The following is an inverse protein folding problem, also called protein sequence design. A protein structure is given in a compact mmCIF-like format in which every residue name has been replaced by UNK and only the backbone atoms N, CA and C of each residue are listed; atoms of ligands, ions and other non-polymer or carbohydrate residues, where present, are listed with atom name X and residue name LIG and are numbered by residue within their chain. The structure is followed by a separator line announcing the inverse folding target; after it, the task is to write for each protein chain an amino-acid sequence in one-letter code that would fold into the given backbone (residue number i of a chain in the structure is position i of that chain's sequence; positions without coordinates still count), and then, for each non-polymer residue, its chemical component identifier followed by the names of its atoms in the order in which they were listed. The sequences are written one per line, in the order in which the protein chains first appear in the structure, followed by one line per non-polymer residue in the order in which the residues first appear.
data_IF_065444784251
#
_entry.id   IF_065444784251
#
_cell.length_a   1.000
_cell.length_b   1.000
_cell.length_c   1.000
_cell.angle_alpha   90.00
_cell.angle_beta   90.00
_cell.angle_gamma   90.00
#
_symmetry.space_group_name_H-M   'P 1'
#
loop_
_entity.id
_entity.type
_entity.pdbx_description
1 polymer ?
#
# COMPACT_ATOMS: atom_id res chain seq x y z
N UNK A 1 11.60 21.34 12.94
CA UNK A 1 11.12 20.29 11.77
C UNK A 1 12.42 19.98 11.20
N UNK A 2 13.44 18.76 10.69
CA UNK A 2 14.38 18.78 9.93
C UNK A 2 13.58 19.12 8.50
N UNK A 3 13.72 19.65 7.73
CA UNK A 3 12.78 19.69 5.94
C UNK A 3 14.23 19.13 5.05
N UNK A 4 13.95 18.29 4.27
CA UNK A 4 14.51 17.61 3.43
C UNK A 4 14.31 18.12 1.44
N UNK A 5 15.33 18.84 1.19
CA UNK A 5 14.92 18.87 -0.21
C UNK A 5 15.97 17.37 -1.16
N UNK A 6 15.21 16.70 -2.35
CA UNK A 6 16.02 15.84 -2.86
C UNK A 6 16.32 16.44 -4.19
N UNK A 7 17.60 16.49 -4.32
CA UNK A 7 18.11 16.72 -5.76
C UNK A 7 18.21 15.27 -7.01
N UNK A 8 17.42 15.23 -7.95
CA UNK A 8 17.85 14.04 -8.79
C UNK A 8 18.56 15.00 -9.93
N UNK A 9 19.75 14.31 -10.15
CA UNK A 9 20.63 14.78 -11.58
C UNK A 9 20.92 13.75 -12.21
N UNK A 10 20.21 14.05 -13.55
CA UNK A 10 20.39 13.02 -14.52
C UNK A 10 19.23 13.70 -15.76
N UNK A 11 20.03 13.95 -16.82
CA UNK A 11 19.36 14.15 -18.27
C UNK A 11 18.31 13.29 -18.88
N UNK A 12 19.12 12.00 -18.49
CA UNK A 12 17.90 10.67 -18.86
C UNK A 12 16.67 11.19 -17.91
N UNK A 13 16.41 11.47 -16.44
CA UNK A 13 15.32 11.72 -16.00
C UNK A 13 14.22 12.55 -16.53
N UNK A 14 15.00 13.65 -16.76
CA UNK A 14 14.18 14.61 -17.29
C UNK A 14 13.89 14.15 -18.79
N UNK A 15 14.59 13.65 -19.69
CA UNK A 15 13.89 12.59 -20.84
C UNK A 15 13.16 11.89 -20.88
N UNK A 16 12.60 11.20 -19.33
CA UNK A 16 11.80 9.84 -18.94
C UNK A 16 12.97 8.93 -20.05
N UNK A 17 13.55 8.91 -19.83
CA UNK A 17 14.63 7.61 -20.73
C UNK A 17 14.49 6.67 -19.28
N UNK A 18 14.58 7.20 -17.82
CA UNK A 18 14.64 6.76 -16.86
C UNK A 18 13.94 6.87 -15.78
N UNK A 19 13.10 6.00 -15.34
CA UNK A 19 11.73 6.56 -14.45
C UNK A 19 12.96 6.35 -13.09
N UNK A 20 12.49 7.85 -12.74
CA UNK A 20 13.18 8.21 -11.39
C UNK A 20 12.32 7.09 -10.31
N UNK A 21 13.49 6.15 -9.57
CA UNK A 21 12.88 5.21 -8.18
C UNK A 21 14.12 5.78 -7.03
N UNK A 22 14.93 6.13 -7.06
CA UNK A 22 15.08 6.89 -6.11
C UNK A 22 15.01 7.95 -5.24
N UNK A 23 14.24 8.85 -5.64
CA UNK A 23 13.23 9.97 -4.98
C UNK A 23 12.38 9.34 -3.92
N UNK A 24 11.85 8.58 -4.49
CA UNK A 24 11.07 7.66 -4.27
C UNK A 24 11.18 6.37 -3.34
N UNK A 25 12.30 5.60 -3.30
CA UNK A 25 13.09 5.08 -2.30
C UNK A 25 13.26 5.83 -0.91
N UNK A 26 14.42 7.19 -1.30
CA UNK A 26 14.64 7.96 -0.22
C UNK A 26 13.30 8.47 0.64
N UNK A 27 12.62 8.98 -0.30
CA UNK A 27 11.57 9.70 0.55
C UNK A 27 10.18 8.76 1.54
N UNK A 28 10.77 7.68 1.07
CA UNK A 28 9.91 6.69 2.05
C UNK A 28 10.52 5.77 3.12
N UNK A 29 11.72 6.19 3.23
CA UNK A 29 12.92 5.97 4.27
C UNK A 29 12.88 7.01 5.13
N UNK A 30 12.69 7.90 4.89
CA UNK A 30 12.61 9.19 5.54
C UNK A 30 11.74 9.44 6.38
N UNK A 31 10.35 9.44 5.84
CA UNK A 31 8.92 9.05 5.80
C UNK A 31 9.23 8.56 7.40
N UNK A 32 9.11 7.25 6.85
CA UNK A 32 9.55 6.06 8.21
C UNK A 32 10.65 6.70 9.91
N UNK A 33 11.02 7.26 9.13
CA UNK A 33 11.96 8.13 10.09
C UNK A 33 11.06 9.46 10.62
N UNK A 34 9.91 9.82 10.62
CA UNK A 34 9.46 10.83 11.06
C UNK A 34 9.65 12.42 9.68
N UNK A 35 10.41 12.05 9.03
CA UNK A 35 11.03 13.32 8.18
C UNK A 35 10.46 13.37 7.07
N UNK A 36 10.01 14.74 6.67
CA UNK A 36 9.38 15.28 5.66
C UNK A 36 10.20 15.70 4.51
N UNK A 37 10.09 14.91 3.38
CA UNK A 37 10.99 15.83 2.50
C UNK A 37 9.83 16.55 1.60
N UNK A 38 10.38 18.10 1.57
CA UNK A 38 9.37 19.24 1.32
C UNK A 38 9.16 19.59 -0.29
N UNK A 39 10.66 19.09 -0.78
CA UNK A 39 10.62 19.18 -2.24
C UNK A 39 11.78 18.70 -2.95
N UNK A 40 11.17 17.85 -4.19
CA UNK A 40 11.83 17.13 -4.96
C UNK A 40 12.22 17.92 -6.44
N UNK A 41 13.30 17.88 -6.71
CA UNK A 41 13.98 18.71 -8.26
C UNK A 41 14.15 17.46 -8.84
N UNK A 42 14.05 17.64 -10.18
CA UNK A 42 15.25 17.08 -11.50
C UNK A 42 15.74 17.70 -11.78
N UNK A 43 16.99 17.80 -12.34
CA UNK A 43 18.04 18.99 -13.14
C UNK A 43 18.84 18.71 -13.94
N UNK A 44 19.01 18.77 -14.99
CA UNK A 44 20.27 18.83 -15.69
C UNK A 44 21.62 18.52 -15.49
N UNK A 45 22.11 17.61 -16.37
CA UNK A 45 23.98 17.49 -15.90
C UNK A 45 24.50 18.67 -16.49
N UNK A 46 24.40 19.92 -15.47
CA UNK A 46 24.90 20.96 -15.94
C UNK A 46 25.67 21.79 -14.78
N UNK A 47 26.90 21.84 -14.62
CA UNK A 47 27.61 22.67 -13.28
C UNK A 47 26.77 23.82 -12.74
N UNK A 48 26.72 24.66 -13.63
CA UNK A 48 25.73 26.02 -13.22
C UNK A 48 24.38 26.12 -12.46
N UNK A 49 23.46 24.85 -13.01
CA UNK A 49 22.96 24.66 -12.59
C UNK A 49 22.55 23.62 -11.36
N UNK A 50 23.28 22.62 -11.21
CA UNK A 50 23.71 22.05 -10.47
C UNK A 50 24.01 22.97 -9.00
N UNK A 51 25.31 23.87 -9.40
CA UNK A 51 25.49 24.48 -8.34
C UNK A 51 24.81 25.54 -7.55
N UNK A 52 23.60 26.14 -8.83
CA UNK A 52 22.76 27.04 -8.77
C UNK A 52 21.59 26.38 -7.67
N UNK A 53 21.09 25.03 -7.74
CA UNK A 53 20.08 24.70 -6.99
C UNK A 53 20.36 23.91 -5.81
N UNK A 54 21.78 23.19 -5.65
CA UNK A 54 22.69 23.05 -4.57
C UNK A 54 22.73 24.30 -3.26
N UNK A 55 22.96 25.62 -3.66
CA UNK A 55 23.40 26.74 -2.47
C UNK A 55 21.68 26.82 -2.32
N UNK A 56 20.68 27.31 -3.57
CA UNK A 56 19.18 27.56 -2.89
C UNK A 56 18.57 26.22 -2.29
N UNK A 57 18.64 25.17 -2.12
CA UNK A 57 18.25 24.06 -1.39
C UNK A 57 18.70 24.28 -0.28
N UNK A 58 20.47 24.46 0.32
CA UNK A 58 21.44 24.40 1.06
C UNK A 58 20.69 25.35 2.10
N UNK A 59 20.38 26.47 1.36
CA UNK A 59 20.11 27.86 2.57
C UNK A 59 18.47 27.76 3.02
N UNK A 60 17.90 26.39 2.32
CA UNK A 60 16.49 26.63 2.25
C UNK A 60 15.95 25.61 3.23
N UNK A 61 16.72 24.74 3.53
CA UNK A 61 16.38 23.27 3.78
C UNK A 61 17.74 22.50 4.56
N UNK A 62 16.92 21.67 5.65
CA UNK A 62 17.45 21.73 7.25
C UNK A 62 18.97 20.59 6.54
N UNK A 63 18.65 19.76 5.27
CA UNK A 63 19.43 18.81 4.69
C UNK A 63 19.01 18.69 3.11
N UNK A 64 20.00 18.28 2.51
CA UNK A 64 20.07 18.14 0.82
C UNK A 64 20.28 16.79 0.70
N UNK A 65 19.71 15.87 -0.27
CA UNK A 65 20.19 15.05 -0.58
C UNK A 65 20.15 14.58 -2.12
N UNK A 66 21.13 14.36 -2.80
CA UNK A 66 21.53 14.41 -4.32
C UNK A 66 21.62 12.85 -4.62
N UNK A 67 21.03 12.60 -5.72
CA UNK A 67 21.38 10.98 -6.65
C UNK A 67 21.69 11.69 -8.02
N UNK A 68 23.01 11.05 -8.30
CA UNK A 68 23.44 11.19 -10.22
C UNK A 68 24.69 11.80 -10.25
N UNK A 69 25.10 11.70 -11.28
CA UNK A 69 26.33 12.69 -11.68
C UNK A 69 27.28 12.43 -11.11
N UNK A 70 28.11 11.43 -10.56
CA UNK A 70 29.19 10.72 -9.83
C UNK A 70 30.04 9.86 -10.71
N UNK A 71 29.44 9.36 -11.52
CA UNK A 71 30.36 8.57 -12.32
C UNK A 71 31.24 9.02 -13.06
N UNK A 72 31.97 7.83 -14.02
CA UNK A 72 33.29 8.46 -14.63
C UNK A 72 33.27 9.48 -15.98
N UNK A 73 31.87 9.58 -16.40
CA UNK A 73 31.68 10.27 -17.63
C UNK A 73 31.65 11.59 -17.83
N UNK A 74 31.46 12.18 -19.04
CA UNK A 74 31.76 13.42 -18.92
C UNK A 74 30.87 14.62 -18.59
N UNK A 75 29.51 13.67 -18.42
CA UNK A 75 28.22 14.51 -17.97
C UNK A 75 28.25 14.14 -16.32
N UNK A 76 28.86 12.88 -15.63
CA UNK A 76 28.84 12.99 -14.26
C UNK A 76 29.37 14.45 -13.53
N UNK A 77 28.64 15.31 -13.44
CA UNK A 77 29.23 16.78 -12.99
C UNK A 77 28.54 17.19 -11.59
N UNK A 78 28.55 16.38 -10.76
CA UNK A 78 27.51 16.84 -9.59
C UNK A 78 28.56 17.14 -8.71
N UNK A 79 30.20 16.58 -8.43
CA UNK A 79 31.13 17.15 -7.56
C UNK A 79 31.50 18.26 -8.07
N UNK A 80 31.90 19.12 -9.39
CA UNK A 80 32.24 20.19 -10.12
C UNK A 80 30.84 20.80 -9.38
N UNK A 81 29.82 20.80 -9.64
CA UNK A 81 28.45 21.61 -9.37
C UNK A 81 28.36 22.16 -7.72
N UNK A 82 29.06 20.62 -7.04
CA UNK A 82 29.17 20.95 -5.65
C UNK A 82 30.38 21.59 -4.94
N UNK A 83 31.35 21.33 -5.31
CA UNK A 83 32.49 21.98 -4.92
C UNK A 83 32.19 23.92 -5.59
N UNK A 84 31.77 24.25 -6.91
CA UNK A 84 30.84 25.21 -7.10
C UNK A 84 30.55 26.26 -6.53
N UNK A 85 29.59 25.13 -6.20
CA UNK A 85 27.91 25.91 -4.68
C UNK A 85 28.74 26.39 -3.84
N UNK A 86 29.93 25.93 -2.64
CA UNK A 86 30.81 26.06 -1.75
C UNK A 86 31.81 27.01 -2.10
N UNK A 87 32.52 27.23 -3.09
CA UNK A 87 33.61 27.61 -3.21
C UNK A 87 34.54 26.80 -2.96
N UNK A 88 34.89 25.80 -3.27
CA UNK A 88 35.75 24.91 -3.00
C UNK A 88 36.11 24.41 -4.62
N UNK A 89 37.44 23.52 -4.10
CA UNK A 89 38.47 22.96 -4.96
C UNK A 89 38.08 21.56 -5.05
N UNK A 90 38.11 20.93 -6.18
CA UNK A 90 38.44 19.59 -6.61
C UNK A 90 39.67 19.23 -6.49
N UNK A 91 39.76 17.89 -5.24
CA UNK A 91 41.22 17.04 -5.60
C UNK A 91 40.94 15.20 -5.19
N UNK A 92 41.57 14.82 -5.29
CA UNK A 92 41.47 13.21 -5.68
C UNK A 92 41.77 13.08 -3.80
N UNK A 93 40.75 12.46 -3.80
CA UNK A 93 40.54 11.69 -1.99
C UNK A 93 41.08 10.63 -1.98
N UNK A 94 42.33 10.39 -1.30
CA UNK A 94 43.26 9.34 -1.35
C UNK A 94 42.25 7.81 -0.90
N UNK A 95 41.76 8.18 -0.20
CA UNK A 95 41.08 6.84 0.49
C UNK A 95 39.96 6.64 -1.09
N UNK A 96 39.21 6.95 -1.58
CA UNK A 96 38.64 6.97 -2.56
C UNK A 96 39.43 6.40 -3.77
N UNK A 97 40.65 7.10 -4.29
CA UNK A 97 41.07 6.24 -5.11
C UNK A 97 41.92 4.90 -4.66
N UNK A 98 42.21 4.62 -3.64
CA UNK A 98 42.39 2.94 -3.30
C UNK A 98 41.08 2.61 -3.23
N UNK A 99 39.66 2.53 -3.13
CA UNK A 99 38.35 1.89 -3.34
C UNK A 99 38.31 1.69 -4.86
N UNK A 100 38.39 3.10 -5.37
CA UNK A 100 38.54 2.92 -6.80
C UNK A 100 39.10 1.83 -7.87
N UNK A 101 40.83 2.42 -7.59
CA UNK A 101 41.88 1.17 -8.04
C UNK A 101 41.09 -0.23 -8.17
N UNK A 102 41.03 -0.58 -6.16
CA UNK A 102 40.47 -2.10 -5.77
C UNK A 102 39.27 -2.76 -6.55
N UNK A 103 38.15 -1.83 -6.68
CA UNK A 103 37.02 -2.45 -7.10
C UNK A 103 37.05 -2.31 -8.58
N UNK A 104 37.66 -1.51 -9.75
CA UNK A 104 37.98 -1.40 -11.26
C UNK A 104 39.39 -2.36 -11.39
N UNK A 105 39.71 -3.30 -10.58
CA UNK A 105 41.02 -3.91 -10.93
C UNK A 105 42.33 -3.21 -11.56
N UNK A 106 42.48 -1.90 -11.26
CA UNK A 106 43.04 -0.80 -12.25
C UNK A 106 44.24 -0.84 -12.08
N UNK A 107 45.29 -1.34 -13.28
CA UNK A 107 46.92 -0.63 -12.40
C UNK A 107 47.34 0.88 -13.34
N UNK A 108 46.73 1.46 -14.75
CA UNK A 108 47.01 2.49 -15.15
C UNK A 108 46.28 3.66 -13.84
N UNK A 109 47.00 4.41 -13.74
CA UNK A 109 46.75 5.58 -13.00
C UNK A 109 46.25 7.09 -14.03
N UNK A 110 46.21 6.70 -15.12
CA UNK A 110 45.73 7.71 -16.08
C UNK A 110 44.33 7.24 -16.29
N UNK A 111 43.57 6.29 -15.71
CA UNK A 111 42.08 5.75 -16.27
C UNK A 111 41.00 6.98 -15.63
N UNK A 112 39.90 7.49 -16.36
CA UNK A 112 39.18 8.24 -16.23
C UNK A 112 38.33 7.69 -15.16
N UNK A 113 37.85 6.53 -14.78
CA UNK A 113 37.01 6.50 -13.28
C UNK A 113 37.26 6.72 -11.94
N UNK A 114 39.16 7.44 -11.91
CA UNK A 114 39.50 8.86 -10.98
C UNK A 114 38.94 9.49 -11.18
N UNK A 115 38.07 10.14 -12.07
CA UNK A 115 36.91 11.16 -11.89
C UNK A 115 36.01 10.68 -10.81
N UNK A 116 35.64 9.92 -10.50
CA UNK A 116 34.64 9.62 -9.10
C UNK A 116 35.68 9.95 -8.05
N UNK A 117 36.97 10.17 -7.46
CA UNK A 117 37.74 10.35 -6.62
C UNK A 117 37.69 11.54 -6.21
N UNK A 118 37.57 12.47 -7.34
CA UNK A 118 38.17 13.99 -7.43
C UNK A 118 36.77 14.67 -6.88
N UNK A 119 36.66 14.70 -5.36
CA UNK A 119 35.94 15.52 -4.73
C UNK A 119 35.96 16.38 -3.85
N UNK A 120 35.38 17.63 -3.72
CA UNK A 120 35.51 19.07 -2.54
C UNK A 120 36.77 18.59 -2.02
N UNK A 121 37.61 19.64 -1.63
CA UNK A 121 38.44 19.13 -0.49
C UNK A 121 37.93 19.39 1.25
N UNK A 122 36.79 19.95 1.46
CA UNK A 122 35.89 20.62 2.54
C UNK A 122 35.32 19.35 2.54
N UNK A 123 34.84 18.80 1.87
CA UNK A 123 33.68 17.49 1.91
C UNK A 123 33.96 16.44 2.49
N UNK A 124 33.12 15.73 3.55
CA UNK A 124 33.58 14.52 4.43
C UNK A 124 33.26 13.14 4.00
N UNK A 125 34.09 12.35 3.53
CA UNK A 125 33.95 10.77 2.87
C UNK A 125 33.43 10.35 4.22
N UNK A 126 32.44 9.72 3.86
CA UNK A 126 31.37 8.76 4.44
C UNK A 126 30.98 7.41 3.58
N UNK A 127 30.64 6.45 4.76
CA UNK A 127 30.45 5.20 4.66
C UNK A 127 28.72 4.41 4.51
N UNK A 128 28.27 3.74 3.90
CA UNK A 128 26.90 3.12 3.88
C UNK A 128 26.98 1.40 4.63
N UNK A 129 26.42 0.57 3.70
CA UNK A 129 26.54 -0.27 4.33
C UNK A 129 27.86 -1.20 3.44
N UNK A 130 28.64 -2.44 3.56
CA UNK A 130 29.55 -2.23 2.75
C UNK A 130 30.85 -1.72 2.59
N UNK A 131 31.13 -0.99 3.47
CA UNK A 131 31.67 0.24 3.10
C UNK A 131 31.73 1.07 1.94
N UNK A 132 30.78 1.11 1.14
CA UNK A 132 29.88 1.68 -0.04
C UNK A 132 30.13 3.39 0.14
N UNK A 133 31.09 4.69 -0.86
CA UNK A 133 31.24 5.13 -0.10
C UNK A 133 30.06 6.55 -0.54
N UNK A 134 29.97 7.78 0.15
CA UNK A 134 29.01 9.09 0.25
C UNK A 134 29.65 10.09 0.30
N UNK A 135 29.71 10.95 -0.16
CA UNK A 135 30.46 12.15 0.47
C UNK A 135 29.11 13.30 1.54
N UNK A 136 29.74 14.29 2.05
CA UNK A 136 28.97 15.34 2.38
C UNK A 136 29.79 16.30 2.56
N UNK A 137 29.18 17.77 1.97
CA UNK A 137 29.54 19.02 2.26
C UNK A 137 28.45 19.86 2.98
N UNK A 138 28.70 20.68 3.85
CA UNK A 138 27.98 21.41 4.43
C UNK A 138 26.66 20.68 4.94
N UNK A 139 25.39 21.24 4.75
CA UNK A 139 24.37 19.96 4.92
C UNK A 139 23.85 19.44 3.81
N UNK A 140 25.09 19.08 2.57
CA UNK A 140 24.49 18.11 1.21
C UNK A 140 25.20 17.06 1.42
N UNK A 141 23.89 15.88 1.10
CA UNK A 141 24.32 14.37 0.84
C UNK A 141 24.47 13.80 -0.22
N UNK A 142 25.56 13.71 -0.91
CA UNK A 142 25.54 13.32 -2.48
C UNK A 142 25.76 11.92 -2.49
N UNK A 143 24.63 10.89 -3.19
CA UNK A 143 24.59 9.63 -3.45
C UNK A 143 24.97 9.55 -4.70
N UNK A 144 25.24 8.09 -5.26
CA UNK A 144 25.29 7.66 -6.77
C UNK A 144 23.48 7.62 -7.32
N UNK A 145 23.76 7.84 -8.58
CA UNK A 145 22.65 7.71 -9.30
C UNK A 145 22.07 6.22 -9.54
N UNK A 146 23.06 4.89 -9.73
CA UNK A 146 22.18 3.68 -9.68
C UNK A 146 22.15 3.72 -8.66
N UNK A 147 20.69 2.87 -8.35
CA UNK A 147 19.56 2.29 -7.41
C UNK A 147 20.42 1.57 -6.59
N UNK A 148 21.03 0.56 -7.23
CA UNK A 148 21.82 -0.40 -6.21
C UNK A 148 22.97 0.00 -5.37
N UNK A 149 23.63 1.13 -6.00
CA UNK A 149 24.83 2.04 -4.73
C UNK A 149 24.09 2.83 -4.41
N UNK A 150 23.54 3.48 -4.45
CA UNK A 150 22.37 4.65 -3.19
C UNK A 150 21.49 4.06 -2.14
N UNK A 151 20.91 2.72 -2.69
CA UNK A 151 20.62 1.93 -1.61
C UNK A 151 21.79 1.51 -0.35
N UNK A 152 22.73 0.56 -1.25
CA UNK A 152 23.89 0.42 -0.09
C UNK A 152 24.25 1.59 0.61
N UNK A 153 25.19 2.73 -0.18
CA UNK A 153 25.39 3.93 0.28
C UNK A 153 24.85 4.74 1.62
N UNK A 154 23.41 4.83 1.32
CA UNK A 154 22.37 5.56 2.23
C UNK A 154 21.97 4.66 3.33
N UNK A 155 22.45 3.27 3.60
CA UNK A 155 22.06 2.08 4.28
C UNK A 155 23.14 2.91 5.91
N UNK A 156 23.80 3.21 6.08
CA UNK A 156 24.05 4.08 7.30
C UNK A 156 23.55 5.03 7.93
N UNK A 157 23.27 5.77 6.80
CA UNK A 157 22.36 7.04 7.13
C UNK A 157 21.25 6.95 7.83
N UNK A 158 20.46 5.89 7.45
CA UNK A 158 19.10 5.79 7.81
C UNK A 158 18.91 4.77 8.99
N UNK A 159 19.94 3.92 9.40
CA UNK A 159 20.11 3.32 10.46
C UNK A 159 20.34 4.35 11.68
N UNK A 160 21.69 5.71 11.02
CA UNK A 160 21.40 6.99 12.12
C UNK A 160 20.02 7.36 12.66
N UNK A 161 18.99 7.51 11.28
CA UNK A 161 17.72 8.26 11.55
C UNK A 161 16.79 7.41 12.35
N UNK A 162 16.99 6.00 11.97
CA UNK A 162 16.07 5.70 12.97
C UNK A 162 16.16 5.44 14.02
N UNK A 163 17.42 5.87 14.95
CA UNK A 163 17.93 5.48 15.77
C UNK A 163 16.88 6.96 17.12
N UNK A 164 16.75 7.99 16.32
CA UNK A 164 16.10 8.71 16.75
C UNK A 164 14.68 8.68 17.23
N UNK A 165 13.91 7.47 16.32
CA UNK A 165 12.46 6.91 17.04
C UNK A 165 11.13 8.06 16.90
N UNK A 166 11.71 8.80 15.98
CA UNK A 166 10.26 10.00 15.70
C UNK A 166 10.00 8.87 14.46
N UNK A 167 8.20 9.40 14.09
CA UNK A 167 7.50 8.89 13.65
C UNK A 167 6.30 9.64 13.02
N UNK A 168 5.70 9.74 11.99
CA UNK A 168 4.30 10.31 11.94
C UNK A 168 3.29 9.46 12.36
N UNK A 169 2.80 10.41 13.06
CA UNK A 169 1.07 9.85 13.09
C UNK A 169 0.27 10.36 12.14
N UNK A 170 -0.51 9.34 11.93
CA UNK A 170 -1.21 9.49 10.86
C UNK A 170 -2.95 8.93 11.28
N UNK A 171 -3.88 9.66 10.96
CA UNK A 171 -5.31 9.03 11.50
C UNK A 171 -5.91 9.63 10.09
N UNK A 172 -7.43 8.49 10.35
CA UNK A 172 -8.26 8.27 8.80
C UNK A 172 -9.45 9.07 9.67
N UNK A 173 -10.19 10.13 8.78
CA UNK A 173 -11.74 9.86 9.13
C UNK A 173 -12.70 9.85 8.07
N UNK A 174 -13.70 9.02 8.15
CA UNK A 174 -14.56 8.91 6.79
C UNK A 174 -15.60 9.65 6.92
N UNK A 175 -15.82 9.93 6.20
CA UNK A 175 -17.08 10.99 5.38
C UNK A 175 -17.71 11.04 4.89
N UNK A 176 -19.42 10.31 4.73
CA UNK A 176 -20.55 10.27 3.98
C UNK A 176 -21.05 11.59 3.43
N UNK A 177 -20.09 12.35 2.80
CA UNK A 177 -20.80 13.94 2.39
C UNK A 177 -20.08 14.54 1.46
N UNK A 178 -20.14 15.01 0.48
CA UNK A 178 -19.41 15.46 -0.71
C UNK A 178 -18.56 16.76 -0.12
N UNK A 179 -16.99 16.60 -0.49
CA UNK A 179 -16.22 17.30 -0.20
C UNK A 179 -16.40 18.73 0.39
N UNK A 180 -17.22 19.90 -0.22
CA UNK A 180 -17.95 21.19 -0.56
C UNK A 180 -18.78 21.21 0.48
N UNK A 181 -18.74 20.11 1.28
CA UNK A 181 -20.08 20.41 2.95
C UNK A 181 -18.75 20.66 3.91
N UNK A 182 -17.30 20.26 3.92
CA UNK A 182 -16.61 20.14 5.06
C UNK A 182 -15.34 21.16 4.67
N UNK A 183 -15.09 21.43 3.12
CA UNK A 183 -13.77 22.29 2.66
C UNK A 183 -13.67 23.16 3.24
N UNK A 184 -14.54 24.15 3.81
CA UNK A 184 -14.68 24.86 4.70
C UNK A 184 -14.27 24.97 6.61
N UNK A 185 -14.69 23.52 6.76
CA UNK A 185 -14.15 23.44 8.41
C UNK A 185 -12.67 22.73 8.07
N UNK A 186 -12.49 22.43 7.17
CA UNK A 186 -11.11 21.69 6.65
C UNK A 186 -10.15 22.74 6.62
N UNK A 187 -10.36 23.74 6.28
CA UNK A 187 -9.69 25.07 5.35
C UNK A 187 -9.47 25.69 6.75
N UNK A 188 -9.98 25.70 7.41
CA UNK A 188 -10.33 26.12 9.01
C UNK A 188 -9.36 25.76 10.35
N UNK A 189 -9.22 24.28 10.14
CA UNK A 189 -8.77 23.63 11.01
C UNK A 189 -7.42 23.52 10.39
N UNK A 190 -6.70 23.81 9.06
CA UNK A 190 -5.44 23.30 8.62
C UNK A 190 -4.74 25.27 9.15
N UNK A 191 -5.47 25.92 9.25
CA UNK A 191 -4.71 27.09 9.78
C UNK A 191 -4.81 27.24 11.31
N UNK A 192 -5.71 27.01 11.97
CA UNK A 192 -5.39 26.39 13.35
C UNK A 192 -4.80 25.59 14.21
N UNK A 193 -4.15 24.64 12.89
CA UNK A 193 -3.01 23.66 13.39
C UNK A 193 -2.08 23.24 12.04
N UNK A 194 -1.21 24.71 12.29
CA UNK A 194 0.26 24.32 10.81
C UNK A 194 1.02 23.36 11.34
N UNK A 195 1.57 22.77 12.38
CA UNK A 195 2.15 21.77 12.12
C UNK A 195 1.61 20.31 11.72
N UNK A 196 0.52 20.21 11.30
CA UNK A 196 -0.66 19.24 10.78
C UNK A 196 -0.70 19.23 9.35
N UNK A 197 -0.49 18.07 8.77
CA UNK A 197 -1.19 18.43 7.44
C UNK A 197 -2.48 17.40 7.25
N UNK A 198 -2.61 17.92 6.19
CA UNK A 198 -4.44 17.38 6.07
C UNK A 198 -4.44 17.11 4.53
N UNK A 199 -4.76 16.17 4.50
CA UNK A 199 -5.22 15.63 2.76
C UNK A 199 -6.92 14.75 3.04
N UNK A 200 -7.04 15.83 1.37
CA UNK A 200 -8.67 15.09 1.55
C UNK A 200 -8.88 14.26 0.36
N UNK A 201 -9.59 13.22 0.26
CA UNK A 201 -9.76 12.05 -0.78
C UNK A 201 -10.75 11.80 -1.23
N UNK A 202 -11.83 12.40 -2.15
CA UNK A 202 -13.17 11.99 -2.46
C UNK A 202 -13.14 10.39 -3.31
N UNK A 203 -13.69 9.46 -3.21
CA UNK A 203 -13.58 8.73 -3.33
C UNK A 203 -15.53 8.11 -4.33
N UNK A 204 -15.31 7.89 -5.37
CA UNK A 204 -16.18 7.16 -5.91
C UNK A 204 -16.41 5.52 -5.87
N UNK A 205 -17.96 5.45 -5.79
CA UNK A 205 -18.32 4.08 -5.69
C UNK A 205 -17.61 3.39 -4.21
N UNK A 206 -18.18 4.05 -3.15
CA UNK A 206 -18.64 3.64 -1.72
C UNK A 206 -19.30 4.22 -1.31
N UNK A 207 -20.00 2.99 -0.72
CA UNK A 207 -21.46 3.20 -0.12
C UNK A 207 -21.40 3.58 1.43
N UNK A 208 -19.98 3.31 1.95
CA UNK A 208 -19.65 3.71 3.24
C UNK A 208 -19.86 4.88 3.67
N UNK A 209 -18.88 5.87 2.62
CA UNK A 209 -18.45 7.06 2.90
C UNK A 209 -17.86 7.91 1.51
N UNK A 210 -18.10 8.97 0.99
CA UNK A 210 -17.80 9.47 -0.06
C UNK A 210 -16.57 10.07 -0.10
N UNK A 211 -15.76 10.35 1.04
CA UNK A 211 -14.66 10.70 1.03
C UNK A 211 -13.60 10.47 2.23
N UNK A 212 -13.05 10.18 2.26
CA UNK A 212 -11.63 10.07 3.48
C UNK A 212 -10.81 11.31 3.92
N UNK A 213 -10.54 11.78 5.06
CA UNK A 213 -9.47 12.82 5.56
C UNK A 213 -8.47 12.09 6.10
N UNK A 214 -7.22 12.25 5.79
CA UNK A 214 -6.00 11.83 6.79
C UNK A 214 -5.40 13.55 7.62
N UNK A 215 -5.54 12.92 8.93
CA UNK A 215 -4.91 14.12 9.60
C UNK A 215 -2.94 13.70 10.04
N UNK A 216 -2.42 14.38 9.80
CA UNK A 216 -0.99 13.70 10.01
C UNK A 216 0.05 14.62 10.89
N UNK A 217 0.58 14.13 11.74
CA UNK A 217 2.04 15.00 12.51
C UNK A 217 2.89 14.59 13.17
N UNK A 218 4.16 14.23 12.97
CA UNK A 218 5.42 14.27 14.08
C UNK A 218 4.72 14.36 15.84
N UNK A 219 3.66 14.95 16.26
CA UNK A 219 3.03 15.02 17.20
C UNK A 219 1.05 14.45 17.26
N UNK A 220 1.72 13.37 18.19
CA UNK A 220 0.23 12.69 18.38
C UNK A 220 -1.01 13.32 19.08
N UNK A 221 -0.52 14.53 20.02
CA UNK A 221 -1.32 15.11 20.71
C UNK A 221 -2.41 16.25 19.73
N UNK A 222 -1.18 16.58 18.65
CA UNK A 222 -1.87 17.91 17.46
C UNK A 222 -2.52 16.90 16.88
N UNK A 223 -2.31 16.12 16.22
CA UNK A 223 -3.67 14.78 15.61
C UNK A 223 -4.63 14.83 15.93
N UNK A 224 -4.48 14.57 17.28
CA UNK A 224 -5.63 14.30 18.50
C UNK A 224 -6.73 15.56 18.75
N UNK A 225 -5.97 16.81 18.60
CA UNK A 225 -6.56 17.88 19.04
C UNK A 225 -7.35 18.41 17.59
N UNK A 226 -6.78 18.06 16.35
CA UNK A 226 -7.05 18.65 15.42
C UNK A 226 -8.06 17.71 14.42
N UNK A 227 -8.12 16.71 14.87
CA UNK A 227 -9.32 15.80 14.34
C UNK A 227 -10.35 15.68 15.39
N UNK A 228 -10.30 16.13 16.54
CA UNK A 228 -11.24 16.64 17.86
C UNK A 228 -12.17 17.88 17.03
N UNK A 229 -11.12 18.80 16.74
CA UNK A 229 -12.11 20.10 16.05
C UNK A 229 -12.44 20.28 14.49
N UNK A 230 -11.82 19.41 13.58
CA UNK A 230 -12.29 18.82 12.80
C UNK A 230 -13.63 18.44 13.35
N UNK A 231 -13.81 17.38 14.00
CA UNK A 231 -15.28 16.40 14.18
C UNK A 231 -16.37 17.88 14.89
N UNK A 232 -15.87 18.84 15.41
CA UNK A 232 -16.71 20.33 16.57
C UNK A 232 -17.28 20.72 15.27
N UNK A 233 -16.47 21.40 14.33
CA UNK A 233 -16.79 21.98 13.25
C UNK A 233 -17.61 21.89 11.81
N UNK A 234 -17.64 20.05 12.23
CA UNK A 234 -18.81 19.37 10.94
C UNK A 234 -20.28 18.83 11.73
N UNK A 235 -21.22 18.50 10.94
CA UNK A 235 -22.66 17.97 11.53
C UNK A 235 -21.87 16.25 11.89
N UNK A 236 -22.55 15.81 13.07
CA UNK A 236 -21.97 14.55 13.68
C UNK A 236 -22.42 13.31 12.77
N UNK A 237 -23.37 13.34 11.81
CA UNK A 237 -23.99 12.43 11.18
C UNK A 237 -23.27 12.53 10.03
N UNK A 238 -22.24 12.95 9.31
CA UNK A 238 -21.97 13.01 8.39
C UNK A 238 -20.51 12.18 8.49
N UNK A 239 -20.18 11.49 9.94
CA UNK A 239 -18.90 10.83 9.81
C UNK A 239 -19.38 9.38 10.21
N UNK A 240 -18.52 8.42 9.56
CA UNK A 240 -18.62 6.79 8.51
C UNK A 240 -17.22 6.17 10.25
N UNK A 241 -17.82 5.56 10.83
CA UNK A 241 -17.31 4.24 11.74
C UNK A 241 -16.94 3.15 10.50
N UNK A 242 -15.35 3.64 9.89
CA UNK A 242 -15.27 2.02 9.07
C UNK A 242 -13.93 1.97 9.00
N UNK A 243 -14.05 0.46 8.82
CA UNK A 243 -12.68 -0.14 9.25
C UNK A 243 -11.94 -0.76 7.59
N UNK A 244 -10.94 -0.17 7.33
CA UNK A 244 -10.12 -0.47 6.33
C UNK A 244 -9.94 -2.03 6.06
N UNK A 245 -9.80 -2.83 6.93
CA UNK A 245 -9.00 -3.77 7.30
C UNK A 245 -9.86 -5.09 8.09
N UNK A 246 -11.22 -5.39 7.04
CA UNK A 246 -12.01 -5.74 8.34
C UNK A 246 -12.06 -7.66 8.66
N UNK A 247 -10.71 -8.06 8.07
CA UNK A 247 -9.90 -9.11 7.70
C UNK A 247 -9.25 -9.27 8.93
N UNK A 248 -8.28 -8.12 9.52
CA UNK A 248 -7.13 -8.26 10.35
C UNK A 248 -7.63 -8.16 11.58
N UNK A 249 -7.31 -9.26 12.70
CA UNK A 249 -8.50 -9.10 14.27
C UNK A 249 -9.89 -9.27 13.82
N UNK A 250 -9.76 -10.35 12.69
CA UNK A 250 -11.00 -10.51 12.32
C UNK A 250 -12.05 -10.96 13.54
N UNK A 251 -11.90 -12.59 14.48
CA UNK A 251 -11.84 -13.29 15.64
C UNK A 251 -12.51 -11.62 16.90
N UNK A 252 -11.53 -10.90 16.75
CA UNK A 252 -11.87 -9.51 18.22
C UNK A 252 -12.89 -8.77 17.52
N UNK A 253 -12.71 -8.60 16.87
CA UNK A 253 -13.80 -7.93 15.54
C UNK A 253 -15.36 -8.68 15.80
N UNK A 254 -15.29 -9.47 15.61
CA UNK A 254 -16.56 -10.79 15.47
C UNK A 254 -17.26 -10.56 16.68
N UNK A 255 -16.32 -10.73 17.53
CA UNK A 255 -16.79 -11.49 18.91
C UNK A 255 -17.37 -10.07 20.23
N UNK A 256 -17.07 -8.92 19.31
CA UNK A 256 -17.05 -7.42 19.90
C UNK A 256 -18.77 -7.38 19.15
N UNK A 257 -18.51 -7.40 17.72
CA UNK A 257 -20.07 -7.33 16.73
C UNK A 257 -20.75 -8.64 17.62
N UNK A 258 -20.67 -9.65 17.72
CA UNK A 258 -21.68 -10.57 18.52
C UNK A 258 -22.09 -9.50 20.19
N UNK A 259 -21.47 -8.83 20.81
CA UNK A 259 -21.35 -8.73 22.14
C UNK A 259 -22.89 -7.22 21.73
N UNK A 260 -22.76 -6.72 20.71
CA UNK A 260 -23.44 -5.31 20.46
C UNK A 260 -24.69 -5.50 19.55
N UNK A 261 -24.68 -6.77 19.04
CA UNK A 261 -26.37 -6.94 18.15
C UNK A 261 -26.76 -7.41 18.47
N UNK A 262 -28.07 -7.70 18.28
CA UNK A 262 -29.53 -7.70 18.49
C UNK A 262 -30.19 -9.40 18.37
N UNK A 263 -29.72 -9.83 18.06
CA UNK A 263 -30.14 -11.48 17.89
C UNK A 263 -28.20 -12.28 17.34
N UNK A 264 -27.44 -12.88 18.47
CA UNK A 264 -25.95 -13.33 17.81
C UNK A 264 -26.27 -14.41 17.38
N UNK A 265 -26.97 -15.34 18.54
CA UNK A 265 -27.49 -16.97 18.04
C UNK A 265 -27.35 -17.06 16.54
N UNK A 266 -27.64 -16.23 15.64
CA UNK A 266 -28.03 -16.41 14.22
C UNK A 266 -26.91 -16.64 13.41
N UNK A 267 -25.98 -15.42 13.92
CA UNK A 267 -24.63 -15.39 13.88
C UNK A 267 -23.56 -16.82 13.97
N UNK A 268 -23.98 -16.88 15.60
CA UNK A 268 -22.97 -18.26 15.82
C UNK A 268 -23.51 -18.97 15.03
N UNK A 269 -24.85 -19.58 14.51
CA UNK A 269 -24.83 -20.97 13.85
C UNK A 269 -24.51 -20.94 12.98
N UNK A 270 -24.64 -19.72 12.04
CA UNK A 270 -23.23 -19.65 10.26
C UNK A 270 -22.52 -20.25 11.13
N UNK A 271 -21.48 -19.46 11.69
CA UNK A 271 -19.72 -19.40 11.92
C UNK A 271 -19.80 -20.84 12.61
N UNK A 272 -20.67 -21.55 13.32
CA UNK A 272 -20.37 -23.07 13.99
C UNK A 272 -20.60 -24.26 12.62
N UNK A 273 -21.38 -24.06 12.07
CA UNK A 273 -21.84 -24.66 10.65
C UNK A 273 -20.67 -24.80 9.73
N UNK A 274 -19.97 -23.79 9.60
CA UNK A 274 -18.20 -23.49 9.03
C UNK A 274 -17.88 -23.91 9.29
N UNK A 275 -17.63 -23.81 10.46
CA UNK A 275 -16.36 -24.68 11.51
C UNK A 275 -16.44 -26.16 11.25
N UNK A 276 -18.00 -26.83 11.12
CA UNK A 276 -17.40 -28.12 10.93
C UNK A 276 -17.11 -28.57 9.22
N UNK A 277 -17.46 -27.35 8.54
CA UNK A 277 -17.31 -27.95 7.24
C UNK A 277 -15.84 -27.74 6.72
N UNK A 278 -14.87 -26.73 7.54
CA UNK A 278 -13.83 -26.68 7.65
C UNK A 278 -12.81 -27.38 8.33
N UNK A 279 -13.61 -28.43 8.89
CA UNK A 279 -12.26 -29.61 9.50
C UNK A 279 -11.69 -30.36 8.30
N UNK A 280 -12.58 -30.03 7.02
CA UNK A 280 -11.88 -30.64 5.84
C UNK A 280 -11.58 -29.50 5.19
N UNK A 281 -10.68 -28.23 4.81
CA UNK A 281 -10.66 -27.56 4.16
C UNK A 281 -10.34 -27.63 2.26
N UNK A 282 -9.66 -28.78 2.49
CA UNK A 282 -9.47 -28.99 0.50
C UNK A 282 -10.94 -29.10 0.11
N UNK A 283 -11.88 -29.65 0.72
CA UNK A 283 -13.30 -29.67 0.03
C UNK A 283 -13.79 -28.78 -0.05
N UNK A 284 -13.95 -27.80 0.55
CA UNK A 284 -14.79 -26.50 0.55
C UNK A 284 -13.91 -25.60 -0.12
N UNK A 285 -15.55 -25.25 -1.27
CA UNK A 285 -14.96 -23.74 -1.90
C UNK A 285 -16.03 -22.70 -1.52
N UNK A 286 -15.62 -21.48 -2.16
CA UNK A 286 -16.77 -20.69 -1.70
C UNK A 286 -17.52 -19.93 -3.27
N UNK A 287 -18.72 -19.60 -3.40
CA UNK A 287 -19.21 -19.01 -5.02
C UNK A 287 -18.67 -17.21 -4.28
N UNK A 288 -18.17 -17.00 -5.67
CA UNK A 288 -18.04 -15.51 -5.55
C UNK A 288 -18.59 -14.78 -6.59
N UNK A 289 -19.60 -14.45 -6.31
CA UNK A 289 -20.51 -13.67 -7.54
C UNK A 289 -20.64 -12.18 -7.26
N UNK A 290 -20.44 -11.48 -6.92
CA UNK A 290 -20.01 -9.91 -6.57
C UNK A 290 -21.39 -9.61 -5.36
N UNK A 291 -22.06 -10.39 -5.20
CA UNK A 291 -23.33 -9.95 -4.21
C UNK A 291 -22.49 -9.81 -2.79
N UNK A 292 -23.26 -9.02 -1.81
CA UNK A 292 -23.01 -9.00 0.00
C UNK A 292 -22.60 -10.29 0.44
N UNK A 293 -23.82 -11.18 0.21
CA UNK A 293 -23.87 -12.36 0.58
C UNK A 293 -22.61 -13.13 0.42
N UNK A 294 -22.09 -13.50 -0.80
CA UNK A 294 -20.28 -13.80 -1.02
C UNK A 294 -19.72 -13.10 -0.64
N UNK A 295 -19.80 -12.01 -0.22
CA UNK A 295 -18.53 -11.52 0.60
C UNK A 295 -18.84 -11.53 1.69
N UNK A 296 -19.84 -11.89 2.80
CA UNK A 296 -19.80 -12.47 3.69
C UNK A 296 -19.60 -13.28 4.41
N UNK A 297 -19.73 -14.82 3.51
CA UNK A 297 -19.82 -15.95 3.86
C UNK A 297 -17.80 -16.56 3.54
N UNK A 298 -17.15 -15.28 2.45
CA UNK A 298 -15.61 -15.18 2.63
C UNK A 298 -15.21 -14.64 3.92
N UNK A 299 -15.59 -13.58 4.31
CA UNK A 299 -15.49 -13.27 5.70
C UNK A 299 -15.38 -14.07 6.59
N UNK A 300 -16.93 -14.99 6.77
CA UNK A 300 -17.09 -15.70 8.01
C UNK A 300 -15.84 -17.13 7.91
N UNK A 301 -16.00 -17.56 6.53
CA UNK A 301 -14.76 -19.01 6.36
C UNK A 301 -13.46 -18.00 6.49
N UNK A 302 -12.76 -16.82 6.68
CA UNK A 302 -11.70 -16.35 7.42
C UNK A 302 -11.51 -16.13 8.61
N UNK A 303 -12.62 -16.12 9.44
CA UNK A 303 -13.03 -15.89 10.94
C UNK A 303 -13.06 -17.61 11.37
N UNK A 304 -13.22 -18.41 10.73
CA UNK A 304 -13.15 -20.01 10.79
C UNK A 304 -11.91 -20.45 10.49
N UNK A 305 -10.77 -19.80 9.18
CA UNK A 305 -9.65 -20.31 8.98
C UNK A 305 -8.85 -19.89 10.02
N UNK A 306 -8.98 -18.37 10.89
CA UNK A 306 -8.30 -18.29 11.80
C UNK A 306 -8.48 -18.70 12.92
N UNK A 307 -9.40 -19.03 13.30
CA UNK A 307 -10.12 -19.97 14.19
C UNK A 307 -9.14 -21.71 14.59
N UNK A 308 -9.36 -22.15 13.19
CA UNK A 308 -8.85 -23.70 13.19
C UNK A 308 -7.21 -23.49 12.91
N UNK A 309 -6.60 -22.72 13.00
CA UNK A 309 -5.21 -22.17 12.31
C UNK A 309 -4.50 -23.37 11.02
N UNK A 310 -5.47 -23.29 10.28
CA UNK A 310 -5.06 -24.05 9.12
C UNK A 310 -4.31 -22.79 8.10
N UNK A 311 -2.86 -23.63 7.32
CA UNK A 311 -2.30 -22.13 6.55
C UNK A 311 -3.10 -21.94 5.41
N UNK A 312 -3.38 -22.86 4.88
CA UNK A 312 -4.17 -22.90 3.26
C UNK A 312 -4.91 -22.19 2.92
N UNK A 313 -5.06 -21.44 1.90
CA UNK A 313 -5.67 -20.28 1.49
C UNK A 313 -6.87 -20.47 1.22
N UNK A 314 -8.01 -19.97 1.33
CA UNK A 314 -9.32 -20.14 1.04
C UNK A 314 -9.73 -20.36 -0.66
N UNK A 315 -10.46 -21.27 -1.00
CA UNK A 315 -10.87 -21.71 -2.18
C UNK A 315 -12.01 -20.92 -3.03
N UNK A 316 -11.87 -20.22 -3.73
CA UNK A 316 -12.97 -19.56 -4.26
C UNK A 316 -13.45 -19.55 -5.76
N UNK A 317 -14.60 -19.92 -6.05
CA UNK A 317 -15.04 -20.44 -7.43
C UNK A 317 -15.79 -19.10 -8.42
N UNK A 318 -15.10 -18.83 -8.93
CA UNK A 318 -15.92 -17.50 -10.06
C UNK A 318 -16.76 -18.45 -11.29
N UNK A 319 -17.60 -18.18 -11.17
CA UNK A 319 -18.51 -19.05 -12.48
C UNK A 319 -18.65 -18.16 -13.96
N UNK A 320 -18.00 -18.16 -14.61
CA UNK A 320 -18.22 -16.87 -15.81
C UNK A 320 -19.35 -17.27 -16.72
N UNK A 321 -20.40 -16.70 -16.54
CA UNK A 321 -21.92 -16.82 -17.57
C UNK A 321 -21.56 -16.13 -18.65
N UNK A 322 -21.17 -14.51 -18.77
CA UNK A 322 -20.77 -13.83 -19.88
C UNK A 322 -19.42 -12.46 -19.71
N UNK A 323 -19.05 -11.56 -20.29
CA UNK A 323 -18.23 -10.80 -20.27
C UNK A 323 -18.63 -10.01 -18.99
N UNK A 324 -17.99 -9.90 -18.11
CA UNK A 324 -17.85 -9.10 -16.87
C UNK A 324 -17.95 -7.75 -17.01
N UNK A 325 -18.99 -6.68 -16.37
CA UNK A 325 -18.93 -5.22 -16.22
C UNK A 325 -16.95 -5.12 -15.45
N UNK A 326 -16.17 -4.13 -15.60
CA UNK A 326 -14.97 -3.95 -14.77
C UNK A 326 -14.95 -4.29 -13.78
N UNK A 327 -16.54 -3.24 -12.97
CA UNK A 327 -16.17 -3.25 -11.79
C UNK A 327 -16.24 -4.40 -11.42
N UNK A 328 -16.74 -5.54 -11.36
CA UNK A 328 -16.89 -7.01 -10.77
C UNK A 328 -14.99 -7.22 -11.03
N UNK A 329 -14.31 -7.43 -12.18
CA UNK A 329 -12.96 -7.53 -11.96
C UNK A 329 -12.41 -7.11 -10.88
N UNK A 330 -12.52 -5.90 -10.73
CA UNK A 330 -12.08 -4.93 -9.74
C UNK A 330 -12.17 -5.40 -8.34
N UNK A 331 -13.58 -5.28 -8.34
CA UNK A 331 -14.21 -6.00 -7.30
C UNK A 331 -13.34 -7.41 -6.23
N UNK A 332 -13.28 -8.53 -7.05
CA UNK A 332 -12.99 -9.68 -7.08
C UNK A 332 -11.49 -9.75 -6.95
N UNK A 333 -10.67 -8.97 -7.60
CA UNK A 333 -9.12 -8.84 -7.79
C UNK A 333 -9.50 -7.85 -6.03
N UNK A 334 -9.43 -6.89 -5.69
CA UNK A 334 -10.17 -6.67 -4.12
C UNK A 334 -10.06 -7.68 -3.43
N UNK A 335 -11.20 -8.34 -3.28
CA UNK A 335 -11.25 -9.40 -2.50
C UNK A 335 -10.37 -10.62 -2.07
N UNK A 336 -9.63 -11.31 -3.14
CA UNK A 336 -8.75 -12.11 -3.89
C UNK A 336 -7.15 -11.41 -2.54
N UNK A 337 -6.77 -10.13 -3.19
CA UNK A 337 -5.75 -9.55 -2.32
C UNK A 337 -6.40 -9.41 -0.83
N UNK A 338 -7.34 -8.68 -0.60
CA UNK A 338 -7.68 -8.66 0.96
C UNK A 338 -7.60 -9.83 2.04
N UNK A 339 -8.30 -11.11 1.54
CA UNK A 339 -8.34 -12.38 1.95
C UNK A 339 -7.33 -13.10 1.86
N UNK A 340 -6.51 -13.15 0.67
CA UNK A 340 -5.29 -14.22 0.46
C UNK A 340 -6.04 -15.07 -0.38
N UNK A 341 -6.92 -15.47 -1.74
CA UNK A 341 -7.79 -16.49 -1.87
C UNK A 341 -7.14 -17.02 -3.25
N UNK A 342 -7.24 -18.03 -2.99
CA UNK A 342 -6.97 -19.05 -4.28
C UNK A 342 -8.35 -19.08 -4.72
N UNK A 343 -8.59 -18.38 -6.44
CA UNK A 343 -9.61 -18.25 -7.26
C UNK A 343 -9.76 -19.37 -8.41
N UNK A 344 -10.26 -19.96 -8.58
CA UNK A 344 -10.75 -21.29 -9.76
C UNK A 344 -11.48 -20.68 -10.62
N UNK A 345 -11.40 -20.42 -11.73
CA UNK A 345 -12.34 -19.83 -13.11
C UNK A 345 -13.40 -21.20 -13.24
N UNK A 346 -14.39 -20.92 -13.47
CA UNK A 346 -15.47 -22.26 -14.10
C UNK A 346 -15.94 -21.55 -15.09
N UNK A 347 -15.54 -21.82 -16.59
CA UNK A 347 -16.80 -21.71 -17.84
C UNK A 347 -17.55 -22.28 -17.91
N UNK A 348 -18.51 -21.95 -17.85
CA UNK A 348 -19.85 -22.81 -17.98
C UNK A 348 -20.43 -23.18 -19.44
N UNK A 349 -20.51 -23.80 -19.71
CA UNK A 349 -20.58 -23.93 -20.92
C UNK A 349 -22.15 -24.04 -21.39
N UNK A 350 -22.61 -23.12 -22.08
CA UNK A 350 -23.70 -22.98 -23.05
C UNK A 350 -23.26 -24.23 -24.39
N UNK A 351 -24.02 -24.91 -24.09
CA UNK A 351 -23.67 -25.59 -25.47
C UNK A 351 -22.36 -26.78 -26.10
N UNK A 352 -22.66 -28.00 -25.34
CA UNK A 352 -21.96 -29.18 -26.06
C UNK A 352 -20.21 -28.91 -26.42
N UNK A 353 -19.62 -29.35 -25.58
CA UNK A 353 -18.21 -30.45 -25.75
C UNK A 353 -17.58 -30.46 -24.13
N UNK A 354 -17.37 -31.57 -24.26
CA UNK A 354 -16.54 -32.13 -22.76
C UNK A 354 -15.55 -32.18 -22.86
N UNK A 355 -15.05 -31.07 -22.15
CA UNK A 355 -13.69 -30.54 -22.19
C UNK A 355 -13.11 -31.95 -20.11
N UNK A 356 -12.84 -32.99 -20.52
CA UNK A 356 -12.58 -33.68 -19.39
C UNK A 356 -11.20 -33.09 -18.84
N UNK A 357 -10.96 -32.61 -17.79
CA UNK A 357 -9.68 -32.11 -16.98
C UNK A 357 -9.73 -31.58 -15.82
N UNK A 358 -10.28 -32.30 -14.65
CA UNK A 358 -9.92 -32.34 -13.12
C UNK A 358 -9.52 -33.62 -12.64
N UNK A 359 -8.22 -34.07 -12.96
CA UNK A 359 -7.85 -35.35 -11.93
C UNK A 359 -7.44 -34.77 -10.20
N UNK A 360 -8.88 -35.14 -9.29
CA UNK A 360 -8.25 -35.63 -8.21
C UNK A 360 -9.42 -36.75 -7.78
N UNK A 361 -9.26 -37.95 -7.35
CA UNK A 361 -9.86 -38.79 -7.29
C UNK A 361 -10.39 -38.61 -5.77
N UNK A 362 -11.74 -38.97 -5.05
CA UNK A 362 -11.99 -39.51 -3.91
C UNK A 362 -13.07 -38.47 -3.26
N UNK A 363 -13.71 -37.38 -3.29
CA UNK A 363 -13.55 -36.50 -2.19
C UNK A 363 -14.66 -35.81 -2.75
N UNK A 364 -16.17 -35.86 -2.43
CA UNK A 364 -17.60 -35.15 -2.74
C UNK A 364 -16.86 -33.96 -2.35
N UNK A 365 -16.64 -32.80 -3.32
CA UNK A 365 -16.31 -31.01 -2.92
C UNK A 365 -17.59 -30.93 -2.86
N UNK A 366 -17.72 -29.44 -1.83
CA UNK A 366 -18.68 -28.64 -1.24
C UNK A 366 -18.25 -27.02 -1.63
N UNK A 367 -19.67 -26.62 -1.86
CA UNK A 367 -19.91 -25.30 -2.55
C UNK A 367 -20.50 -24.72 -2.06
N UNK A 368 -19.68 -23.65 -0.84
CA UNK A 368 -20.66 -22.62 -0.27
C UNK A 368 -20.96 -21.33 -1.13
N UNK A 369 -22.42 -21.13 -1.02
CA UNK A 369 -23.26 -20.24 -1.68
C UNK A 369 -23.29 -18.98 -0.50
N UNK A 370 -23.83 -17.74 -0.97
CA UNK A 370 -24.42 -16.55 -0.54
C UNK A 370 -25.81 -16.51 -0.99
N UNK A 371 -27.08 -17.01 -0.36
CA UNK A 371 -28.37 -16.62 -0.93
C UNK A 371 -28.91 -16.52 0.32
N UNK A 372 -30.19 -15.21 0.39
CA UNK A 372 -31.25 -15.15 1.65
C UNK A 372 -32.07 -15.64 0.62
N UNK A 373 -33.15 -16.22 1.59
CA UNK A 373 -34.33 -17.36 0.63
C UNK A 373 -35.48 -16.17 0.64
N UNK A 374 -35.91 -15.57 -0.71
CA UNK A 374 -37.24 -15.25 -0.67
C UNK A 374 -38.28 -16.44 -0.77
N UNK A 375 -39.31 -16.25 0.01
CA UNK A 375 -39.97 -17.12 0.14
C UNK A 375 -40.27 -18.33 0.00
N UNK A 376 -39.42 -19.42 0.79
CA UNK A 376 -39.43 -20.75 0.69
C UNK A 376 -39.78 -22.13 -0.07
N UNK A 377 -38.88 -21.69 -1.16
CA UNK A 377 -38.53 -22.63 -2.00
C UNK A 377 -36.75 -22.93 -2.40
N UNK A 378 -36.11 -24.00 -2.27
CA UNK A 378 -35.18 -24.43 -1.91
C UNK A 378 -34.95 -24.41 -3.49
N UNK A 379 -35.75 -23.48 -4.75
CA UNK A 379 -34.73 -23.88 -5.94
C UNK A 379 -33.20 -23.19 -5.77
N UNK A 380 -32.59 -24.34 -6.13
CA UNK A 380 -30.90 -23.75 -6.57
C UNK A 380 -31.38 -23.13 -8.04
N UNK A 381 -30.78 -22.06 -8.21
CA UNK A 381 -31.39 -21.71 -9.79
C UNK A 381 -30.78 -22.33 -10.70
N UNK A 382 -32.20 -22.51 -11.63
CA UNK A 382 -32.24 -23.20 -12.80
C UNK A 382 -30.55 -23.61 -13.35
N UNK A 383 -29.85 -22.20 -13.11
CA UNK A 383 -28.51 -21.69 -13.55
C UNK A 383 -27.22 -22.95 -12.71
N UNK A 384 -27.63 -23.30 -11.83
CA UNK A 384 -27.17 -24.39 -10.93
C UNK A 384 -27.70 -26.23 -10.65
N UNK A 385 -28.66 -26.05 -11.47
CA UNK A 385 -29.52 -27.27 -11.51
C UNK A 385 -28.44 -27.84 -12.89
N UNK A 386 -28.28 -27.81 -14.10
CA UNK A 386 -27.58 -28.35 -14.76
C UNK A 386 -26.07 -28.79 -14.48
N UNK A 387 -25.53 -28.36 -12.94
CA UNK A 387 -24.45 -29.04 -12.28
C UNK A 387 -24.77 -30.49 -11.64
N UNK A 388 -25.60 -30.42 -11.50
CA UNK A 388 -26.10 -31.76 -10.57
C UNK A 388 -26.01 -33.07 -11.27
N UNK A 389 -25.73 -32.82 -12.69
CA UNK A 389 -24.95 -33.78 -13.58
C UNK A 389 -23.76 -34.33 -13.25
N UNK A 390 -23.02 -33.34 -12.51
CA UNK A 390 -21.81 -33.74 -11.60
C UNK A 390 -21.79 -34.36 -9.90
N UNK A 391 -22.02 -35.74 -10.18
CA UNK A 391 -22.61 -36.69 -8.85
C UNK A 391 -21.43 -36.50 -7.78
N UNK A 392 -20.66 -35.25 -7.28
CA UNK A 392 -19.73 -35.00 -6.48
C UNK A 392 -19.84 -33.58 -5.83
N UNK A 393 -20.19 -32.79 -6.14
CA UNK A 393 -20.72 -31.89 -5.46
C UNK A 393 -21.87 -30.85 -4.68
N UNK A 394 -21.43 -30.96 -3.60
CA UNK A 394 -22.39 -30.47 -2.18
C UNK A 394 -22.76 -28.79 -2.36
N UNK A 395 -23.56 -28.41 -2.56
CA UNK A 395 -24.14 -26.99 -2.29
C UNK A 395 -25.03 -26.75 -1.07
N UNK A 396 -24.28 -26.14 -0.16
CA UNK A 396 -24.41 -25.53 0.91
C UNK A 396 -23.98 -24.34 1.43
N UNK A 397 -25.69 -23.37 2.01
CA UNK A 397 -25.89 -22.17 2.55
C UNK A 397 -25.85 -21.82 3.80
N UNK A 398 -24.33 -21.63 3.96
CA UNK A 398 -24.41 -20.96 5.20
C UNK A 398 -25.48 -20.23 6.14
N UNK A 399 -25.62 -18.75 4.74
CA UNK A 399 -26.79 -17.81 5.38
C UNK A 399 -28.39 -18.16 5.61
N UNK A 400 -28.54 -19.04 5.11
CA UNK A 400 -30.12 -19.72 4.94
C UNK A 400 -31.28 -19.13 6.08
N UNK A 401 -30.54 -18.79 7.29
CA UNK A 401 -31.74 -18.31 8.00
C UNK A 401 -31.99 -16.70 7.96
N UNK A 402 -30.87 -16.22 7.59
CA UNK A 402 -30.01 -14.62 7.70
C UNK A 402 -31.26 -14.02 7.03
N UNK A 403 -32.00 -12.85 7.81
CA UNK A 403 -32.52 -11.85 6.73
C UNK A 403 -31.78 -10.73 6.12
N UNK A 404 -32.47 -10.35 4.72
CA UNK A 404 -31.87 -8.71 4.40
C UNK A 404 -31.17 -8.20 5.64
N UNK A 405 -32.15 -7.91 6.83
CA UNK A 405 -31.59 -6.80 7.81
C UNK A 405 -30.36 -7.41 8.10
N UNK A 406 -30.08 -8.72 8.61
CA UNK A 406 -29.18 -9.58 9.07
C UNK A 406 -27.73 -9.30 8.33
N UNK A 407 -28.12 -9.79 6.87
CA UNK A 407 -26.94 -9.22 6.09
C UNK A 407 -26.53 -7.92 6.13
N UNK A 408 -27.27 -6.63 6.27
CA UNK A 408 -26.97 -5.18 6.18
C UNK A 408 -26.11 -5.08 7.49
N UNK A 409 -26.76 -5.54 8.62
CA UNK A 409 -26.24 -5.24 10.46
C UNK A 409 -24.64 -6.09 10.09
N UNK A 410 -24.64 -7.16 9.82
CA UNK A 410 -23.49 -7.54 9.89
C UNK A 410 -22.64 -7.00 9.22
N UNK A 411 -22.88 -6.99 7.72
CA UNK A 411 -21.69 -5.72 6.66
C UNK A 411 -21.61 -4.77 7.00
N UNK A 412 -22.44 -3.90 7.44
CA UNK A 412 -22.00 -2.90 8.12
C UNK A 412 -21.20 -2.64 9.28
N UNK A 413 -21.96 -3.56 10.32
CA UNK A 413 -21.21 -3.36 11.47
C UNK A 413 -19.75 -3.63 11.36
N UNK A 414 -19.30 -4.47 10.36
CA UNK A 414 -17.77 -5.06 10.34
C UNK A 414 -17.40 -4.51 8.71
N UNK A 415 -18.12 -3.33 8.34
CA UNK A 415 -16.61 -3.03 7.23
C UNK A 415 -16.83 -3.78 5.67
N UNK A 416 -17.68 -4.61 5.76
CA UNK A 416 -16.99 -6.05 4.86
C UNK A 416 -17.68 -5.46 3.36
N UNK A 417 -16.41 -5.45 2.47
CA UNK A 417 -16.29 -4.68 1.05
C UNK A 417 -17.78 -5.53 0.26
N UNK A 418 -18.43 -5.25 -0.49
CA UNK A 418 -19.26 -5.92 -1.99
C UNK A 418 -19.57 -5.03 -2.62
N UNK A 419 -19.87 -5.50 -4.01
CA UNK A 419 -20.05 -4.64 -5.36
C UNK A 419 -21.31 -4.26 -5.49
N UNK A 420 -21.16 -2.88 -5.86
CA UNK A 420 -22.55 -2.16 -6.15
C UNK A 420 -23.33 -2.40 -7.84
N UNK A 421 -22.74 -3.29 -8.57
CA UNK A 421 -23.77 -3.37 -9.96
C UNK A 421 -23.92 -4.94 -10.14
N UNK A 422 -23.84 -5.94 -8.48
CA UNK A 422 -24.87 -7.19 -8.66
C UNK A 422 -26.01 -7.31 -8.30
#
# INVERSE_FOLDING_TARGET
MYIYEFLVIGDEILKAQVRDTNSYYISNLLYKCGIQVKKISVISDDVEEISKEIQDASKKYTYVITSGGIGPTHDDLTYEGLAKAFNDELHYHPKLVDIIKNHFEISDDSSPVYKMAQIPQKASLKFGLNTYPYITLENVHVFPGSPAFLKKSFQSLYEDLLKTNKKFVKEEVFIDAREDLFANSLSTVAKEFPNVSFGSYPVNNCRYFKAFVTVESDNNDDVKKAKQRFYELNPTNIFVNFDRTPQIDCIKKYNNFLQNCSNPSIYEQSLEKLRELYQNPERVSICIDGTIESSIVIHLAHICKTQLHFDDKLQVRFFKTKELPIEMEEFTKEMIDKYNLTMHTVETVTENKTDKKTTRSDLRSILLIGKVQGNGENKIDTNYNDMDNINQLIIDNPLDNWTKKDIWVFTSSLCIPYNFAA
#
